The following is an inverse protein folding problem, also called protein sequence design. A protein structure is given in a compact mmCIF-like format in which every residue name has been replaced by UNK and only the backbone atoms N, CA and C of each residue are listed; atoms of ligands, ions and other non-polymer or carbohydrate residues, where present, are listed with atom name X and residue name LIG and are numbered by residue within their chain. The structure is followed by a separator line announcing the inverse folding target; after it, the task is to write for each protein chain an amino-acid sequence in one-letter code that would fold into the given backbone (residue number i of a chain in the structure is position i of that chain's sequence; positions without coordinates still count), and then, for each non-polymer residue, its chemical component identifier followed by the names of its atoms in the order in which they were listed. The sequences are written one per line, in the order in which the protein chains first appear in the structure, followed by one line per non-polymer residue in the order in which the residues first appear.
data_IF_035973931215
#
_entry.id   IF_035973931215
#
_cell.length_a   1.000
_cell.length_b   1.000
_cell.length_c   1.000
_cell.angle_alpha   90.00
_cell.angle_beta   90.00
_cell.angle_gamma   90.00
#
_symmetry.space_group_name_H-M   'P 1'
#
loop_
_entity.id
_entity.type
_entity.pdbx_description
1 polymer ?
#
# COMPACT_ATOMS: atom_id res chain seq x y z
N UNK A 1 2.05 -15.33 6.73
CA UNK A 1 2.83 -16.14 5.90
C UNK A 1 3.21 -15.68 4.88
N UNK A 2 4.64 -16.27 4.04
CA UNK A 2 5.10 -15.72 2.94
C UNK A 2 4.89 -16.80 2.13
N UNK A 3 4.08 -17.11 0.41
CA UNK A 3 3.64 -18.09 -0.18
C UNK A 3 4.24 -17.65 -1.54
N UNK A 4 4.88 -18.59 -1.84
CA UNK A 4 5.70 -18.49 -3.47
C UNK A 4 4.33 -19.32 -4.50
N UNK A 5 4.37 -18.58 -5.79
CA UNK A 5 3.38 -19.27 -7.03
C UNK A 5 3.90 -18.75 -8.24
N UNK A 6 3.41 -19.70 -9.34
CA UNK A 6 3.76 -19.12 -10.35
C UNK A 6 2.30 -19.39 -11.37
N UNK A 7 2.66 -18.78 -12.39
CA UNK A 7 1.68 -18.82 -13.64
C UNK A 7 1.86 -19.94 -14.10
N UNK A 8 1.46 -21.12 -14.19
CA UNK A 8 1.46 -22.28 -14.84
C UNK A 8 0.39 -21.62 -16.76
N UNK A 9 1.35 -22.23 -18.05
CA UNK A 9 0.97 -21.76 -19.01
C UNK A 9 -0.72 -21.89 -19.52
N UNK A 10 -1.33 -22.44 -18.23
CA UNK A 10 -2.63 -22.73 -18.27
C UNK A 10 -3.75 -22.28 -17.50
N UNK A 11 -3.62 -20.67 -17.15
CA UNK A 11 -4.18 -20.12 -16.07
C UNK A 11 -4.57 -20.59 -14.89
N UNK A 12 -3.90 -22.29 -14.23
CA UNK A 12 -3.79 -22.17 -12.86
C UNK A 12 -2.37 -22.01 -12.55
N UNK A 13 -2.44 -21.70 -11.00
CA UNK A 13 -1.79 -21.18 -10.22
C UNK A 13 -1.03 -22.15 -9.58
N UNK A 14 0.27 -22.33 -10.04
CA UNK A 14 1.22 -23.28 -8.74
C UNK A 14 1.83 -22.69 -7.33
N UNK A 15 0.94 -23.29 -6.43
CA UNK A 15 1.50 -23.06 -4.72
C UNK A 15 2.73 -23.81 -4.75
N UNK A 16 4.21 -23.36 -4.43
CA UNK A 16 5.18 -24.00 -3.68
C UNK A 16 4.65 -24.08 -1.89
N UNK A 17 5.13 -24.70 -1.44
CA UNK A 17 5.53 -24.93 -0.31
C UNK A 17 5.61 -23.37 0.73
N UNK A 18 4.58 -23.23 1.82
CA UNK A 18 4.84 -22.11 2.25
C UNK A 18 6.39 -21.82 2.83
N UNK A 19 6.79 -20.51 3.31
CA UNK A 19 7.75 -20.22 4.36
C UNK A 19 7.00 -19.62 5.30
N UNK A 20 6.63 -20.33 6.73
CA UNK A 20 6.32 -20.01 7.50
C UNK A 20 7.31 -18.99 8.51
N UNK A 21 7.10 -17.77 8.77
CA UNK A 21 7.65 -17.04 9.54
C UNK A 21 7.38 -17.51 11.07
N UNK A 22 6.98 -18.26 11.72
CA UNK A 22 7.09 -18.76 12.90
C UNK A 22 8.86 -20.05 13.08
N UNK A 23 8.78 -20.30 11.75
CA UNK A 23 9.83 -21.59 11.51
C UNK A 23 11.11 -20.90 11.74
N UNK A 24 11.14 -19.17 11.62
CA UNK A 24 12.48 -17.99 10.93
C UNK A 24 13.05 -18.19 12.54
N UNK A 25 14.62 -17.68 12.42
CA UNK A 25 15.70 -17.53 13.15
C UNK A 25 15.66 -15.91 13.01
N UNK A 26 15.41 -15.05 13.85
CA UNK A 26 15.44 -13.99 13.69
C UNK A 26 16.80 -13.34 14.70
N UNK A 27 17.13 -12.29 13.79
CA UNK A 27 18.34 -11.30 14.28
C UNK A 27 18.27 -10.91 15.49
N UNK A 28 19.27 -10.34 16.35
CA UNK A 28 19.08 -9.31 17.25
C UNK A 28 18.48 -8.03 16.97
N UNK A 29 17.17 -7.33 17.28
CA UNK A 29 17.17 -6.17 17.33
C UNK A 29 18.32 -4.85 17.34
N UNK A 30 18.92 -4.65 18.59
CA UNK A 30 19.92 -4.51 19.45
C UNK A 30 20.75 -3.60 18.11
N UNK A 31 21.15 -4.82 16.98
CA UNK A 31 22.35 -4.00 15.91
C UNK A 31 21.53 -2.65 14.97
N UNK A 32 20.50 -3.17 15.10
CA UNK A 32 18.97 -2.42 13.97
C UNK A 32 18.38 -1.31 14.42
N UNK A 33 18.30 -1.38 15.58
CA UNK A 33 17.52 0.27 16.53
C UNK A 33 18.18 1.10 16.45
N UNK A 34 18.13 2.19 15.97
CA UNK A 34 17.87 3.64 15.95
C UNK A 34 16.84 4.40 16.71
N UNK A 35 17.45 4.82 17.97
CA UNK A 35 16.37 6.20 18.58
C UNK A 35 16.54 7.28 17.94
N UNK A 36 17.61 7.67 17.15
CA UNK A 36 17.32 9.06 16.41
C UNK A 36 15.79 9.14 15.07
N UNK A 37 16.50 8.01 14.46
CA UNK A 37 15.63 7.36 12.97
C UNK A 37 14.30 7.18 13.91
N UNK A 38 13.77 6.37 15.13
CA UNK A 38 12.91 5.67 15.65
C UNK A 38 12.51 4.59 14.48
N UNK A 39 13.83 4.17 14.33
CA UNK A 39 13.40 2.96 13.10
C UNK A 39 14.17 1.62 13.87
N UNK A 40 13.52 0.27 13.62
CA UNK A 40 14.26 -0.71 13.91
C UNK A 40 13.83 -2.18 13.10
N UNK A 41 14.45 -2.80 12.44
CA UNK A 41 15.16 -3.59 11.33
C UNK A 41 14.96 -5.10 11.93
N UNK A 42 14.09 -5.68 12.07
CA UNK A 42 13.72 -7.48 12.44
C UNK A 42 14.29 -8.25 10.91
N UNK A 43 15.63 -8.93 10.78
CA UNK A 43 16.36 -9.78 9.65
C UNK A 43 16.33 -11.13 9.69
N UNK A 44 15.97 -11.65 9.37
CA UNK A 44 15.36 -13.56 9.95
C UNK A 44 15.78 -14.08 8.21
N UNK A 45 16.12 -15.59 8.64
CA UNK A 45 16.31 -16.81 7.99
C UNK A 45 15.67 -18.25 7.86
N UNK A 46 15.07 -18.79 7.72
CA UNK A 46 14.44 -19.94 7.49
C UNK A 46 15.03 -21.09 9.02
N UNK A 47 15.01 -21.64 9.78
CA UNK A 47 15.90 -22.18 10.59
C UNK A 47 16.34 -23.76 10.12
N UNK A 48 15.54 -23.90 8.78
CA UNK A 48 15.62 -25.08 8.14
C UNK A 48 16.05 -24.77 6.55
N UNK A 49 16.53 -24.48 5.70
CA UNK A 49 16.26 -24.31 4.54
C UNK A 49 16.69 -25.64 3.36
N UNK A 50 16.38 -26.50 3.64
CA UNK A 50 16.67 -27.63 2.61
C UNK A 50 16.80 -27.79 0.88
N UNK A 51 15.70 -26.33 0.42
CA UNK A 51 15.85 -25.60 -0.81
C UNK A 51 16.76 -25.26 -0.84
N UNK A 52 18.00 -24.69 0.04
CA UNK A 52 18.79 -23.48 -0.22
C UNK A 52 18.64 -22.45 -0.77
N UNK A 53 17.19 -21.95 -0.71
CA UNK A 53 16.63 -20.32 -0.99
C UNK A 53 17.17 -19.73 -0.70
N UNK A 54 17.16 -19.53 0.52
CA UNK A 54 17.89 -18.90 1.34
C UNK A 54 19.57 -18.97 1.70
N UNK A 55 19.76 -19.21 0.99
CA UNK A 55 21.87 -19.26 1.19
C UNK A 55 22.61 -17.86 1.44
N UNK A 56 21.57 -17.62 0.07
CA UNK A 56 22.05 -15.88 -0.06
C UNK A 56 20.93 -14.97 0.60
N UNK A 57 19.66 -15.41 1.28
CA UNK A 57 18.10 -14.76 1.16
C UNK A 57 18.13 -14.62 2.52
N UNK A 58 17.32 -13.88 2.78
CA UNK A 58 16.76 -13.31 3.60
C UNK A 58 15.37 -12.39 4.41
N UNK A 59 14.21 -12.54 4.71
CA UNK A 59 13.04 -12.00 5.07
C UNK A 59 13.68 -10.63 6.15
N UNK A 60 13.00 -9.21 5.88
CA UNK A 60 13.23 -8.26 6.79
C UNK A 60 11.93 -7.86 7.15
N UNK A 61 11.33 -7.34 8.45
CA UNK A 61 10.88 -6.45 8.39
C UNK A 61 11.05 -5.16 9.14
N UNK A 62 11.10 -3.81 8.40
CA UNK A 62 11.91 -2.51 9.05
C UNK A 62 10.51 -1.42 10.05
N UNK A 63 10.37 -1.31 10.88
CA UNK A 63 9.47 -0.51 11.23
C UNK A 63 10.15 1.04 11.73
N UNK A 64 9.36 1.74 11.27
CA UNK A 64 9.38 3.19 11.97
C UNK A 64 8.60 3.85 12.26
N UNK A 65 8.69 4.60 13.37
CA UNK A 65 7.62 5.19 13.75
C UNK A 65 8.08 6.79 13.23
N UNK A 66 6.82 7.78 13.59
CA UNK A 66 6.78 9.12 13.16
C UNK A 66 6.47 9.78 14.78
N UNK A 67 6.97 11.03 14.70
CA UNK A 67 6.72 12.12 15.78
C UNK A 67 5.75 13.32 15.48
N UNK A 68 5.43 13.36 14.30
CA UNK A 68 4.43 14.34 13.58
C UNK A 68 4.10 13.68 12.15
N UNK A 69 3.26 15.00 11.63
CA UNK A 69 2.54 14.60 10.24
C UNK A 69 3.68 15.21 9.84
N UNK A 70 3.61 14.10 8.50
CA UNK A 70 4.45 14.45 7.63
C UNK A 70 5.09 13.29 6.38
N UNK A 71 5.76 13.40 5.30
CA UNK A 71 5.70 12.50 4.25
C UNK A 71 7.24 12.14 4.59
N UNK A 72 7.50 10.78 3.84
CA UNK A 72 8.51 9.64 3.76
C UNK A 72 9.16 10.31 2.28
N UNK A 73 10.59 10.53 2.23
CA UNK A 73 11.38 10.68 1.57
C UNK A 73 11.54 9.71 0.31
N UNK A 74 11.87 8.56 0.38
CA UNK A 74 11.51 7.33 -0.47
C UNK A 74 10.87 6.95 -1.20
N UNK A 75 10.29 6.92 -2.15
CA UNK A 75 9.07 5.76 -2.74
C UNK A 75 8.70 4.18 -1.67
N UNK A 76 7.40 4.49 -1.52
CA UNK A 76 5.94 5.36 -1.93
C UNK A 76 5.99 6.38 -1.72
N UNK A 77 6.45 7.03 -1.09
CA UNK A 77 6.43 8.08 0.02
C UNK A 77 4.97 8.24 0.62
N UNK A 78 5.06 7.51 1.73
CA UNK A 78 3.38 7.50 2.21
C UNK A 78 3.53 8.57 3.37
N UNK A 79 2.34 9.05 3.26
CA UNK A 79 1.51 10.49 3.89
C UNK A 79 1.76 9.83 5.28
N UNK A 80 2.33 10.11 6.43
CA UNK A 80 2.21 9.59 7.49
C UNK A 80 1.63 10.43 8.70
N UNK A 81 1.43 10.08 10.16
CA UNK A 81 0.85 11.22 11.09
C UNK A 81 1.60 10.15 12.67
N UNK A 82 1.37 11.06 13.25
CA UNK A 82 2.04 10.75 14.58
C UNK A 82 1.20 9.92 15.31
N UNK A 83 -0.22 8.85 14.73
CA UNK A 83 -0.61 8.32 15.28
C UNK A 83 -0.63 7.08 14.39
N UNK A 84 0.60 7.20 13.62
CA UNK A 84 1.12 5.67 12.67
C UNK A 84 2.54 5.50 12.59
N UNK A 85 3.01 4.19 12.70
CA UNK A 85 3.87 3.50 12.10
C UNK A 85 4.10 3.04 10.78
N UNK A 86 5.19 3.08 10.38
CA UNK A 86 5.16 2.35 8.67
C UNK A 86 5.97 1.30 9.08
N UNK A 87 5.27 -0.22 8.70
CA UNK A 87 6.00 -1.38 8.55
C UNK A 87 6.26 -1.53 6.74
N UNK A 88 7.60 -2.32 6.50
CA UNK A 88 8.40 -2.68 5.29
C UNK A 88 8.37 -4.08 5.34
N UNK A 89 8.06 -4.69 4.78
CA UNK A 89 8.21 -6.22 4.22
C UNK A 89 9.30 -6.30 3.32
N UNK A 90 10.37 -7.05 3.44
CA UNK A 90 11.64 -6.98 2.67
C UNK A 90 11.89 -8.29 2.44
N UNK A 91 12.00 -8.68 0.87
CA UNK A 91 12.25 -10.08 0.65
C UNK A 91 13.85 -9.88 -0.29
N UNK A 92 14.64 -10.81 0.43
CA UNK A 92 16.51 -9.77 -0.13
C UNK A 92 17.00 -11.25 -0.44
N UNK A 93 17.65 -11.60 -1.67
CA UNK A 93 18.78 -12.71 -2.20
C UNK A 93 17.83 -13.94 -2.21
N UNK A 94 16.37 -14.04 -1.43
CA UNK A 94 15.96 -15.10 -1.52
C UNK A 94 15.85 -16.03 -3.44
N UNK A 95 16.33 -17.07 -3.66
CA UNK A 95 16.17 -17.85 -4.91
C UNK A 95 14.97 -18.56 -4.67
N UNK A 96 14.27 -17.60 -6.07
CA UNK A 96 12.73 -18.30 -6.42
C UNK A 96 12.99 -20.02 -7.08
N UNK A 97 11.92 -20.39 -6.68
CA UNK A 97 11.91 -22.29 -7.29
C UNK A 97 11.68 -22.36 -8.52
N UNK A 98 11.27 -20.95 -9.21
CA UNK A 98 10.55 -21.44 -10.82
C UNK A 98 10.86 -20.38 -11.37
N UNK A 99 11.32 -20.40 -12.24
CA UNK A 99 11.26 -19.40 -13.51
C UNK A 99 9.58 -18.61 -13.79
N UNK A 100 9.54 -17.39 -13.17
CA UNK A 100 8.29 -16.67 -12.94
C UNK A 100 7.50 -16.96 -11.40
N UNK A 101 8.07 -17.03 -10.71
CA UNK A 101 8.01 -17.01 -9.47
C UNK A 101 7.71 -15.72 -9.07
N UNK A 102 6.08 -15.62 -8.17
CA UNK A 102 5.70 -14.63 -7.78
C UNK A 102 5.38 -14.93 -5.88
N UNK A 103 5.38 -13.96 -5.04
CA UNK A 103 5.38 -13.86 -4.04
C UNK A 103 4.44 -13.34 -3.40
N UNK A 104 3.62 -13.49 -2.65
CA UNK A 104 2.53 -13.36 -1.41
C UNK A 104 2.97 -13.35 0.08
N UNK A 105 2.20 -12.12 0.53
CA UNK A 105 2.63 -11.95 1.94
C UNK A 105 1.04 -12.10 2.55
N UNK A 106 0.56 -12.68 3.59
CA UNK A 106 -0.58 -13.07 3.98
C UNK A 106 -0.36 -11.73 5.61
N UNK A 107 -1.38 -10.95 5.42
CA UNK A 107 -1.16 -10.23 6.72
C UNK A 107 -3.07 -10.96 7.05
N UNK A 108 -2.56 -10.97 8.75
CA UNK A 108 -3.75 -11.31 9.84
C UNK A 108 -3.70 -10.29 10.63
N UNK A 109 -4.97 -9.61 10.93
CA UNK A 109 -5.49 -9.00 12.07
C UNK A 109 -6.41 -9.41 13.05
N UNK A 110 -6.10 -8.55 14.15
CA UNK A 110 -7.18 -9.44 15.32
C UNK A 110 -7.91 -8.46 15.75
N UNK A 111 -9.34 -8.42 16.07
CA UNK A 111 -10.54 -7.19 16.11
C UNK A 111 -11.64 -7.90 17.01
N UNK A 112 -11.88 -6.74 18.09
CA UNK A 112 -13.02 -7.15 18.87
C UNK A 112 -14.62 -7.52 18.21
N UNK A 113 -14.94 -8.53 18.65
CA UNK A 113 -16.38 -8.95 18.43
C UNK A 113 -17.31 -7.27 17.42
N UNK A 114 -17.71 -7.52 16.77
CA UNK A 114 -18.77 -6.36 15.92
C UNK A 114 -17.49 -5.05 15.53
N UNK A 115 -16.42 -5.51 15.54
CA UNK A 115 -15.79 -4.55 14.51
C UNK A 115 -15.75 -4.80 13.31
N UNK A 116 -15.77 -4.02 12.38
CA UNK A 116 -16.15 -4.53 10.96
C UNK A 116 -14.59 -3.95 10.08
N UNK A 117 -14.19 -5.13 9.54
CA UNK A 117 -13.14 -4.52 8.47
C UNK A 117 -13.70 -4.28 7.35
N UNK A 118 -12.75 -3.32 6.83
CA UNK A 118 -13.11 -3.04 5.67
C UNK A 118 -12.42 -2.83 4.51
N UNK A 119 -12.14 -3.60 3.46
CA UNK A 119 -10.74 -3.24 2.53
C UNK A 119 -11.67 -2.15 1.63
N UNK A 120 -10.83 -1.09 1.68
CA UNK A 120 -11.29 0.25 1.08
C UNK A 120 -10.21 0.75 -0.16
N UNK A 121 -11.09 0.81 -1.40
CA UNK A 121 -9.19 1.05 -2.32
C UNK A 121 -10.11 2.46 -3.23
N UNK A 122 -8.68 3.73 -2.75
CA UNK A 122 -9.46 5.27 -2.91
C UNK A 122 -8.58 5.33 -4.10
N UNK A 123 -8.88 5.31 -5.39
CA UNK A 123 -8.41 6.07 -6.76
C UNK A 123 -8.42 7.32 -6.74
N UNK A 124 -7.03 8.15 -6.99
CA UNK A 124 -6.46 9.72 -7.52
C UNK A 124 -5.52 9.39 -9.08
N UNK A 125 -6.52 11.02 -9.29
CA UNK A 125 -5.26 11.14 -10.50
C UNK A 125 -4.41 11.53 -10.58
N UNK A 126 -4.18 12.04 -8.73
CA UNK A 126 -2.84 12.40 -8.52
C UNK A 126 -1.77 11.48 -8.22
N UNK A 127 0.09 11.30 -9.30
CA UNK A 127 0.94 10.79 -8.84
C UNK A 127 2.33 11.42 -8.00
N UNK A 128 1.85 12.63 -7.70
CA UNK A 128 3.28 13.36 -7.68
C UNK A 128 4.33 13.05 -6.60
N UNK A 129 3.87 12.16 -5.76
CA UNK A 129 4.09 11.57 -4.60
C UNK A 129 4.34 10.14 -4.97
N UNK A 130 4.06 9.68 -5.72
CA UNK A 130 4.20 7.60 -5.97
C UNK A 130 3.59 7.50 -7.18
N UNK A 131 4.82 8.30 -7.84
CA UNK A 131 4.61 8.37 -9.96
C UNK A 131 4.21 7.36 -9.98
N UNK A 132 2.99 6.74 -10.93
CA UNK A 132 2.03 5.85 -12.05
C UNK A 132 1.26 5.07 -11.01
N UNK A 133 1.45 5.69 -10.14
CA UNK A 133 0.35 4.58 -9.03
C UNK A 133 -1.17 5.65 -8.46
N UNK A 134 -1.99 5.00 -8.69
CA UNK A 134 -3.38 5.75 -9.07
C UNK A 134 -4.02 5.60 -7.75
N UNK A 135 -3.54 4.17 -7.31
CA UNK A 135 -4.49 3.63 -6.23
C UNK A 135 -3.90 3.13 -4.88
N UNK A 136 -4.64 3.62 -3.64
CA UNK A 136 -4.07 3.65 -2.23
C UNK A 136 -5.28 2.34 -1.68
N UNK A 137 -4.86 1.35 -1.26
CA UNK A 137 -5.80 0.33 -0.84
C UNK A 137 -5.50 0.67 1.19
N UNK A 138 -6.56 0.45 1.65
CA UNK A 138 -6.49 0.31 3.35
C UNK A 138 -7.73 -0.32 4.26
N UNK A 139 -7.35 -1.53 4.84
CA UNK A 139 -7.94 -2.04 5.85
C UNK A 139 -8.14 -1.19 6.53
N UNK A 140 -9.52 -0.95 6.91
CA UNK A 140 -10.23 0.18 8.12
C UNK A 140 -10.60 -0.51 9.08
N UNK A 141 -10.82 -0.69 10.31
CA UNK A 141 -11.39 -1.24 11.59
C UNK A 141 -12.41 -0.45 11.85
N UNK A 142 -13.50 -0.09 11.44
CA UNK A 142 -14.94 0.60 12.05
C UNK A 142 -15.89 -0.14 13.39
N UNK A 143 -16.35 0.46 13.98
CA UNK A 143 -17.12 0.96 15.00
C UNK A 143 -18.13 0.05 14.09
N UNK A 144 -19.38 -0.26 15.38
CA UNK A 144 -20.73 -1.34 14.66
C UNK A 144 -21.20 -0.09 13.89
N UNK A 145 -21.22 1.37 14.23
CA UNK A 145 -22.17 2.10 13.91
C UNK A 145 -21.72 2.78 12.99
N UNK A 146 -20.65 2.75 12.23
CA UNK A 146 -20.07 3.12 10.99
C UNK A 146 -19.30 4.27 11.00
N UNK A 147 -19.23 5.08 12.51
CA UNK A 147 -18.96 6.26 12.41
C UNK A 147 -17.73 6.71 12.60
N UNK A 148 -16.80 5.65 12.86
CA UNK A 148 -15.51 6.27 13.45
C UNK A 148 -14.63 4.77 13.34
N UNK A 149 -13.75 5.48 12.34
CA UNK A 149 -12.15 4.33 12.10
C UNK A 149 -11.83 4.39 13.93
N UNK A 150 -11.01 3.01 13.93
CA UNK A 150 -10.11 2.68 15.28
C UNK A 150 -9.39 2.33 14.44
N UNK A 151 -8.87 1.43 13.81
CA UNK A 151 -7.22 1.59 13.24
C UNK A 151 -7.13 1.26 12.09
N UNK A 152 -6.20 1.50 11.16
CA UNK A 152 -5.87 0.81 10.16
C UNK A 152 -4.74 0.43 9.56
N UNK A 153 -4.73 -0.63 7.92
CA UNK A 153 -3.60 -0.36 7.55
C UNK A 153 -3.29 0.13 6.18
N UNK A 154 -2.98 0.21 5.96
CA UNK A 154 -2.76 1.35 4.57
C UNK A 154 -1.78 1.17 3.70
N UNK A 155 -1.78 0.79 2.38
CA UNK A 155 -0.36 0.97 1.41
C UNK A 155 -0.56 1.66 -0.12
N UNK A 156 0.24 1.44 -0.76
CA UNK A 156 0.05 2.20 -2.06
C UNK A 156 -0.37 0.46 -2.91
N UNK A 157 -1.04 0.93 -3.94
CA UNK A 157 -0.93 -0.86 -4.89
C UNK A 157 0.55 -1.01 -5.63
N UNK A 158 1.29 -0.66 -4.96
CA UNK A 158 2.97 -0.96 -5.42
C UNK A 158 3.84 -1.75 -4.37
N UNK A 159 5.16 -2.15 -4.70
CA UNK A 159 6.37 -2.56 -4.25
C UNK A 159 7.46 -2.13 -4.97
N UNK A 160 8.97 -2.73 -4.20
CA UNK A 160 9.83 -2.11 -5.43
C UNK A 160 10.89 -3.30 -5.38
N UNK A 161 11.60 -2.91 -6.37
CA UNK A 161 12.72 -4.10 -6.18
C UNK A 161 14.01 -3.24 -6.40
N UNK A 162 14.06 -2.48 -5.52
CA UNK A 162 15.39 -2.26 -5.34
C UNK A 162 15.09 -1.41 -3.47
N UNK A 163 16.13 -1.64 -3.52
CA UNK A 163 16.82 -0.78 -1.97
C UNK A 163 16.44 0.94 -1.75
N UNK A 164 16.85 0.96 -2.87
CA UNK A 164 16.93 2.78 -3.14
C UNK A 164 15.35 2.94 -4.36
N UNK A 165 14.59 2.61 -4.25
CA UNK A 165 13.35 2.56 -5.28
C UNK A 165 13.00 3.98 -5.98
N UNK A 166 13.18 3.85 -7.28
CA UNK A 166 12.55 4.39 -8.17
C UNK A 166 11.45 4.03 -9.19
N UNK A 167 11.05 4.75 -10.04
CA UNK A 167 9.98 4.64 -10.82
C UNK A 167 9.70 3.28 -11.56
N UNK A 168 10.90 3.30 -12.38
CA UNK A 168 11.57 2.07 -12.86
C UNK A 168 11.46 0.63 -12.05
N UNK A 169 11.68 1.03 -10.95
CA UNK A 169 11.44 -0.75 -9.68
C UNK A 169 10.32 -1.03 -9.15
N UNK A 170 9.26 -0.20 -9.89
CA UNK A 170 7.46 -1.02 -9.53
C UNK A 170 7.48 -2.68 -9.74
N UNK A 171 7.03 -2.61 -8.79
CA UNK A 171 6.05 -4.29 -8.62
C UNK A 171 4.56 -3.80 -8.46
N UNK A 172 3.83 -4.33 -9.02
CA UNK A 172 1.94 -4.31 -8.99
C UNK A 172 1.86 -4.94 -7.48
N UNK A 173 1.52 -4.49 -6.85
CA UNK A 173 0.50 -5.33 -5.68
C UNK A 173 -0.93 -5.51 -6.28
N UNK A 174 -1.36 -6.67 -5.28
CA UNK A 174 -2.37 -6.80 -6.05
C UNK A 174 -2.99 -7.42 -4.60
N UNK A 175 -4.39 -7.07 -3.87
CA UNK A 175 -5.24 -7.78 -2.83
C UNK A 175 -6.23 -8.49 -2.95
N UNK A 176 -6.77 -10.00 -2.66
CA UNK A 176 -7.35 -10.09 -2.67
C UNK A 176 -8.57 -9.76 -1.17
N UNK A 177 -10.43 -10.14 -1.09
CA UNK A 177 -10.88 -9.62 -0.72
C UNK A 177 -10.45 -10.31 1.00
N UNK A 178 -11.21 -9.86 2.02
CA UNK A 178 -10.88 -10.37 3.55
C UNK A 178 -11.32 -11.68 3.61
N UNK A 179 -10.79 -12.33 3.91
CA UNK A 179 -11.03 -13.72 4.20
C UNK A 179 -10.87 -13.82 6.05
N UNK A 180 -11.93 -14.81 6.63
CA UNK A 180 -12.42 -15.42 7.50
C UNK A 180 -11.19 -15.95 7.89
N UNK A 181 -10.12 -15.96 8.74
CA UNK A 181 -8.87 -16.83 9.03
C UNK A 181 -9.47 -17.96 10.02
N UNK A 182 -9.36 -19.15 9.17
CA UNK A 182 -10.25 -20.13 9.75
C UNK A 182 -8.99 -20.97 9.93
N UNK A 183 -7.98 -20.10 11.17
CA UNK A 183 -6.78 -21.21 11.76
C UNK A 183 -7.23 -21.68 12.54
N UNK A 184 -7.54 -22.99 12.85
CA UNK A 184 -6.19 -23.95 14.16
C UNK A 184 -4.85 -23.85 14.20
N UNK A 185 -4.62 -22.91 13.20
CA UNK A 185 -2.99 -22.46 13.43
C UNK A 185 -2.98 -22.07 14.82
N UNK A 186 -1.51 -22.16 15.30
CA UNK A 186 -0.91 -21.73 16.12
C UNK A 186 -1.46 -19.88 16.41
N UNK A 187 -2.14 -19.47 17.70
CA UNK A 187 -2.40 -18.38 17.38
C UNK A 187 -0.37 -17.57 18.06
N UNK A 188 -0.01 -16.80 17.13
CA UNK A 188 1.11 -16.24 17.57
C UNK A 188 0.94 -15.97 19.38
N UNK A 189 2.42 -16.26 19.68
CA UNK A 189 2.65 -16.31 21.61
C UNK A 189 2.54 -15.04 21.63
N UNK A 190 2.68 -14.01 20.91
CA UNK A 190 2.82 -12.35 21.22
C UNK A 190 0.96 -12.06 21.35
N UNK A 191 -0.17 -13.23 20.17
CA UNK A 191 -1.38 -12.97 20.21
C UNK A 191 -1.96 -13.03 21.27
N UNK A 192 -1.86 -14.55 21.71
CA UNK A 192 -2.22 -15.15 22.95
C UNK A 192 -1.70 -14.94 24.23
N UNK A 193 -0.82 -14.00 24.57
CA UNK A 193 -0.45 -13.53 25.05
C UNK A 193 -1.12 -12.10 25.80
N UNK A 194 -1.40 -11.11 24.57
CA UNK A 194 -2.14 -9.52 24.58
C UNK A 194 -3.57 -10.23 24.77
N UNK A 195 -4.32 -11.05 23.56
CA UNK A 195 -5.42 -11.27 23.95
C UNK A 195 -5.93 -12.31 25.20
N UNK A 196 -4.81 -13.24 25.70
CA UNK A 196 -5.68 -14.48 26.00
C UNK A 196 -6.38 -15.37 25.19
N UNK A 197 -7.22 -16.33 26.22
CA UNK A 197 -8.01 -17.50 25.55
C UNK A 197 -9.36 -16.93 25.12
N UNK A 198 -9.60 -15.57 24.41
CA UNK A 198 -10.41 -14.94 24.09
C UNK A 198 -10.57 -14.79 22.39
N UNK A 199 -9.86 -15.43 21.60
CA UNK A 199 -9.09 -15.62 20.72
C UNK A 199 -9.98 -16.74 20.12
N UNK A 200 -10.95 -16.01 18.78
CA UNK A 200 -11.50 -16.82 18.22
C UNK A 200 -13.21 -17.03 18.87
N UNK A 201 -13.13 -16.22 20.21
CA UNK A 201 -14.66 -15.55 21.25
C UNK A 201 -14.96 -14.80 20.87
N UNK A 202 -14.09 -13.73 22.16
CA UNK A 202 -14.43 -12.29 22.04
C UNK A 202 -13.91 -11.39 20.91
N UNK A 203 -12.69 -12.30 20.08
CA UNK A 203 -11.97 -11.45 19.49
C UNK A 203 -11.87 -12.19 17.63
N UNK A 204 -12.22 -12.04 17.02
CA UNK A 204 -11.98 -12.56 15.40
C UNK A 204 -10.82 -12.04 14.98
N UNK A 205 -10.37 -12.98 13.64
CA UNK A 205 -9.03 -12.86 13.48
C UNK A 205 -9.39 -13.08 11.97
N UNK A 206 -9.08 -11.98 10.88
CA UNK A 206 -8.95 -11.73 9.15
C UNK A 206 -7.97 -11.85 9.25
N UNK A 207 -7.68 -12.40 7.61
CA UNK A 207 -6.75 -12.46 6.86
C UNK A 207 -6.76 -11.53 5.64
N UNK A 208 -5.07 -11.09 4.96
CA UNK A 208 -5.34 -10.98 3.61
C UNK A 208 -4.06 -10.80 2.48
N UNK A 209 -4.48 -11.62 1.83
CA UNK A 209 -3.48 -12.14 0.80
C UNK A 209 -2.80 -10.75 0.36
N UNK A 210 -1.87 -10.13 0.10
CA UNK A 210 -1.16 -9.33 -0.61
C UNK A 210 -0.10 -10.05 -1.48
N UNK A 211 -0.33 -10.01 -2.89
CA UNK A 211 0.18 -10.75 -3.90
C UNK A 211 1.27 -9.45 -4.47
N UNK A 212 2.66 -10.37 -5.13
CA UNK A 212 3.70 -8.97 -5.66
C UNK A 212 4.00 -9.39 -6.79
N UNK A 213 3.50 -9.08 -7.78
CA UNK A 213 3.70 -9.16 -9.56
C UNK A 213 2.83 -8.51 -10.56
N UNK A 214 3.43 -8.30 -11.53
CA UNK A 214 2.62 -7.70 -12.26
C UNK A 214 2.65 -8.57 -13.94
N UNK A 215 2.29 -8.18 -14.75
CA UNK A 215 2.35 -9.20 -16.05
C UNK A 215 3.11 -9.99 -16.56
N UNK A 216 4.23 -8.91 -16.30
CA UNK A 216 5.77 -9.38 -16.51
C UNK A 216 6.40 -10.30 -16.08
N UNK A 217 6.18 -9.99 -14.19
CA UNK A 217 6.60 -11.09 -12.94
C UNK A 217 8.09 -10.87 -13.17
N UNK A 218 8.84 -10.02 -13.44
CA UNK A 218 10.37 -10.37 -14.04
C UNK A 218 11.40 -9.39 -12.77
N UNK A 219 10.82 -8.44 -12.48
CA UNK A 219 11.44 -7.62 -11.58
C UNK A 219 12.23 -7.98 -10.63
N UNK A 220 11.39 -9.40 -9.52
CA UNK A 220 12.23 -10.09 -8.56
C UNK A 220 13.13 -10.86 -9.16
N UNK A 221 12.73 -11.75 -10.17
CA UNK A 221 13.78 -12.69 -10.71
C UNK A 221 14.83 -12.45 -11.10
N UNK A 222 15.03 -10.66 -11.68
CA UNK A 222 16.30 -10.01 -12.43
C UNK A 222 17.09 -9.24 -11.18
N UNK A 223 16.01 -8.36 -10.25
CA UNK A 223 16.67 -7.60 -9.17
C UNK A 223 16.99 -8.87 -7.53
N UNK A 224 16.40 -9.59 -7.15
CA UNK A 224 16.40 -10.10 -6.20
C UNK A 224 16.07 -9.61 -5.06
N UNK A 225 15.42 -8.77 -4.72
CA UNK A 225 14.75 -7.73 -4.13
C UNK A 225 13.26 -7.62 -4.44
N UNK A 226 12.29 -7.45 -3.29
CA UNK A 226 11.15 -6.90 -2.83
C UNK A 226 11.15 -5.74 -1.78
N UNK A 227 10.66 -5.32 -1.81
CA UNK A 227 10.04 -4.23 -0.52
C UNK A 227 8.44 -3.84 -0.40
N UNK A 228 8.23 -3.56 0.17
CA UNK A 228 6.68 -3.47 0.52
C UNK A 228 6.10 -2.52 1.56
N UNK A 229 5.53 -1.53 1.93
CA UNK A 229 5.55 -0.66 2.73
C UNK A 229 3.99 -0.25 3.12
N UNK A 230 3.69 -0.39 4.33
CA UNK A 230 2.61 -0.48 4.92
C UNK A 230 2.39 1.06 5.78
N UNK A 231 1.88 1.73 6.06
CA UNK A 231 1.06 2.14 7.49
C UNK A 231 0.74 1.50 8.27
N UNK A 232 0.30 1.46 9.85
CA UNK A 232 -0.63 1.09 10.99
C UNK A 232 -0.16 2.12 12.13
N UNK A 233 -1.77 2.25 12.04
CA UNK A 233 -2.14 3.67 12.87
C UNK A 233 -3.53 3.28 13.41
N UNK A 234 -3.36 4.46 14.37
CA UNK A 234 -5.03 4.53 14.92
C UNK A 234 -5.75 5.86 14.58
N UNK A 235 -7.15 5.44 14.22
CA UNK A 235 -7.73 6.47 13.88
C UNK A 235 -8.11 6.33 12.13
N UNK A 236 -8.41 7.62 11.52
CA UNK A 236 -8.51 7.53 10.12
C UNK A 236 -7.24 7.81 9.82
N UNK A 237 -7.41 6.73 8.22
CA UNK A 237 -5.98 6.98 7.17
C UNK A 237 -5.89 7.90 7.04
N UNK A 238 -4.57 7.87 6.51
CA UNK A 238 -3.68 9.81 5.93
C UNK A 238 -4.73 9.54 4.72
N UNK A 239 -5.19 10.87 3.96
CA UNK A 239 -5.56 11.16 2.81
C UNK A 239 -4.07 11.65 1.72
N UNK A 240 -4.09 11.47 1.15
CA UNK A 240 -3.63 12.51 -0.18
C UNK A 240 -4.58 13.51 -0.94
N UNK A 241 -3.87 14.63 -1.14
CA UNK A 241 -4.44 15.93 -1.60
C UNK A 241 -3.32 16.12 -2.28
N UNK A 242 -3.89 17.30 -3.71
CA UNK A 242 -3.20 17.98 -4.45
C UNK A 242 -1.98 19.01 -3.57
N UNK A 243 -1.27 18.82 -4.03
CA UNK A 243 -0.16 20.09 -3.74
C UNK A 243 -0.56 21.62 -3.64
N UNK A 244 -0.44 22.50 -3.09
CA UNK A 244 -0.31 23.93 -3.81
C UNK A 244 -0.15 24.62 -5.04
N UNK A 245 0.61 23.57 -5.28
CA UNK A 245 2.00 24.02 -6.97
C UNK A 245 0.99 23.21 -7.60
N UNK A 246 0.35 22.51 -7.83
CA UNK A 246 0.16 21.77 -8.65
C UNK A 246 -1.74 22.17 -8.66
N UNK A 247 -2.50 22.58 -7.82
CA UNK A 247 -3.64 23.18 -7.67
C UNK A 247 -3.56 24.51 -8.44
N UNK A 248 -2.37 25.04 -8.18
CA UNK A 248 -2.18 26.53 -8.69
C UNK A 248 -1.92 26.10 -10.31
N UNK A 249 -1.30 25.39 -10.66
CA UNK A 249 -1.29 24.79 -11.91
C UNK A 249 -2.71 24.68 -12.69
N UNK A 250 -2.95 23.86 -12.03
CA UNK A 250 -4.45 23.54 -12.55
C UNK A 250 -5.83 24.93 -12.64
N UNK A 251 -5.70 25.84 -11.88
CA UNK A 251 -6.37 26.54 -11.57
C UNK A 251 -5.94 27.28 -12.52
N UNK A 252 -4.49 27.64 -13.13
CA UNK A 252 -4.04 28.94 -14.38
C UNK A 252 -4.74 28.06 -15.74
N UNK A 253 -4.20 26.75 -15.97
CA UNK A 253 -4.53 25.76 -17.09
C UNK A 253 -5.92 26.14 -17.58
N UNK A 254 -6.86 25.70 -16.38
CA UNK A 254 -8.34 25.75 -16.83
C UNK A 254 -9.10 27.03 -17.05
N UNK A 255 -8.63 27.76 -15.66
CA UNK A 255 -9.29 28.94 -15.42
C UNK A 255 -9.10 30.62 -16.78
N UNK A 256 -7.53 29.56 -17.50
CA UNK A 256 -7.23 31.22 -18.74
C UNK A 256 -8.15 30.92 -19.55
N UNK A 257 -8.30 29.45 -20.11
CA UNK A 257 -9.60 29.35 -21.41
C UNK A 257 -10.64 29.70 -21.13
N UNK A 258 -11.20 29.18 -19.89
CA UNK A 258 -12.92 29.71 -18.86
C UNK A 258 -12.29 31.38 -19.75
N UNK A 259 -11.73 32.21 -18.58
CA UNK A 259 -12.00 33.36 -18.95
C UNK A 259 -11.73 33.94 -20.22
N UNK A 260 -11.15 33.37 -21.23
CA UNK A 260 -11.32 33.78 -22.41
C UNK A 260 -12.64 33.88 -23.52
N UNK A 261 -13.03 32.28 -23.27
CA UNK A 261 -14.29 32.37 -23.32
C UNK A 261 -15.41 33.01 -23.05
N UNK A 262 -15.57 33.70 -21.65
CA UNK A 262 -16.52 34.30 -21.36
C UNK A 262 -16.44 36.06 -21.87
N UNK A 263 -14.86 36.21 -22.03
CA UNK A 263 -15.21 37.04 -22.58
C UNK A 263 -15.36 37.51 -23.69
N UNK A 264 -15.04 36.79 -24.77
CA UNK A 264 -15.32 36.11 -26.43
C UNK A 264 -16.53 35.92 -26.30
N UNK A 265 -17.51 35.44 -25.73
CA UNK A 265 -18.61 35.57 -25.27
C UNK A 265 -19.72 37.14 -25.00
N UNK A 266 -18.93 37.44 -23.98
CA UNK A 266 -19.53 39.20 -23.82
C UNK A 266 -19.47 39.69 -24.95
N UNK A 267 -17.98 39.46 -25.71
CA UNK A 267 -17.42 40.51 -26.89
C UNK A 267 -18.56 40.54 -28.21
N UNK A 268 -18.95 39.29 -28.30
CA UNK A 268 -19.75 39.12 -29.52
C UNK A 268 -21.25 39.17 -29.03
N UNK A 269 -21.43 38.71 -27.74
CA UNK A 269 -23.07 39.77 -27.64
C UNK A 269 -23.33 40.78 -27.10
N UNK A 270 -22.63 41.85 -27.34
CA UNK A 270 -22.13 43.41 -27.51
C UNK A 270 -21.82 43.74 -28.70
N UNK A 271 -21.57 43.14 -29.79
CA UNK A 271 -20.94 43.75 -30.92
C UNK A 271 -22.63 43.05 -31.86
N UNK A 272 -23.58 41.86 -31.55
CA UNK A 272 -24.32 41.58 -32.33
C UNK A 272 -25.85 42.68 -32.06
N UNK A 273 -25.88 42.79 -30.29
CA UNK A 273 -26.57 44.26 -29.73
C UNK A 273 -26.97 45.41 -30.68
N UNK A 274 -25.38 46.21 -30.93
CA UNK A 274 -25.21 47.11 -31.99
C UNK A 274 -25.43 47.22 -33.45
N UNK A 275 -25.41 45.42 -33.90
CA UNK A 275 -26.02 45.48 -35.17
C UNK A 275 -27.36 45.62 -35.50
N UNK A 276 -28.09 44.81 -34.71
CA UNK A 276 -29.41 44.54 -34.23
C UNK A 276 -30.23 46.60 -34.28
N UNK A 277 -29.25 46.98 -33.51
CA UNK A 277 -29.77 48.50 -32.97
C UNK A 277 -29.38 49.53 -34.38
N UNK A 278 -29.06 49.13 -35.28
CA UNK A 278 -28.83 50.24 -36.55
C UNK A 278 -29.95 49.34 -38.30
N UNK A 279 -30.63 49.19 -37.93
CA UNK A 279 -31.90 48.52 -38.97
C UNK A 279 -32.79 49.47 -38.68
N UNK A 280 -32.70 50.59 -39.42
CA UNK A 280 -33.47 51.64 -39.73
C UNK A 280 -34.81 50.51 -40.75
N UNK A 281 -35.84 50.90 -39.76
CA UNK A 281 -37.22 50.27 -40.34
C UNK A 281 -37.39 51.00 -42.46
N UNK A 282 -37.68 49.95 -43.21
CA UNK A 282 -37.86 50.94 -44.35
C UNK A 282 -39.10 50.92 -44.62
N UNK A 283 -39.61 52.46 -44.38
CA UNK A 283 -40.89 53.13 -44.51
C UNK A 283 -40.73 53.73 -45.97
#
# INVERSE_FOLDING_TARGET
QVFEYSEAKLEEELFYPTYDLADFSWDSINRTLNHTALTAEFTGIPATDPGGSFSNGSVAFRVTAYEAGGRDGPLPSLLHTANSSKVEFVLAGVAPRSNGSRFMLEVATVEEMGVTQKLQSTRSIDDEYTPTIFETLSLVAESQNGSSALGFLQWKATAYGSRTPRREDGIQCRSQGLQEANWTLLVSSIVRAYFGEGVGSTYTVSAINISFGGEDGKVYQEKRYLSWSALLGFGQPPKDTFSPLVISIMAVALGTPLAMLLVGSCVVLFSQRKHYSEYEPIN
#
